data_IF_329151172418
#
_entry.id   IF_329151172418
#
_cell.length_a   1.000
_cell.length_b   1.000
_cell.length_c   1.000
_cell.angle_alpha   90.00
_cell.angle_beta   90.00
_cell.angle_gamma   90.00
#
_symmetry.space_group_name_H-M   'P 1'
#
loop_
_entity.id
_entity.type
_entity.pdbx_description
1 polymer ?
#
# COMPACT_ATOMS: atom_id res chain seq x y z
N UNK A 1 18.08 -5.85 -9.67
CA UNK A 1 17.79 -5.72 -8.47
C UNK A 1 19.00 -4.38 -8.06
N UNK A 2 18.53 -3.60 -7.14
CA UNK A 2 19.79 -2.48 -6.68
C UNK A 2 19.06 -2.63 -5.39
N UNK A 3 20.03 -2.12 -4.48
CA UNK A 3 20.52 -1.87 -3.33
C UNK A 3 20.41 -0.15 -3.13
N UNK A 4 19.58 0.70 -2.33
CA UNK A 4 19.65 1.69 -1.89
C UNK A 4 19.55 1.75 -0.53
N UNK A 5 20.72 2.95 0.03
CA UNK A 5 20.85 2.71 0.86
C UNK A 5 20.40 4.84 1.38
N UNK A 6 19.42 4.63 2.61
CA UNK A 6 18.72 6.40 2.81
C UNK A 6 19.62 6.35 4.46
N UNK A 7 19.95 7.61 5.25
CA UNK A 7 20.65 8.08 6.21
C UNK A 7 19.40 8.56 6.98
N UNK A 8 18.63 8.16 8.15
CA UNK A 8 17.86 8.85 8.34
C UNK A 8 18.30 9.21 10.05
N UNK A 9 18.06 10.30 10.26
CA UNK A 9 17.84 10.57 11.56
C UNK A 9 17.24 10.47 12.44
N UNK A 10 17.03 10.13 13.74
CA UNK A 10 16.19 9.74 14.59
C UNK A 10 14.95 9.37 14.41
N UNK A 11 13.55 9.21 14.90
CA UNK A 11 12.10 8.97 14.23
C UNK A 11 11.65 10.05 13.47
N UNK A 12 11.32 9.56 12.20
CA UNK A 12 10.87 10.52 11.24
C UNK A 12 9.88 9.73 9.90
N UNK A 13 9.81 10.52 9.66
CA UNK A 13 9.23 9.92 8.14
C UNK A 13 9.45 10.81 6.99
N UNK A 14 10.42 10.50 6.31
CA UNK A 14 10.73 10.94 4.88
C UNK A 14 10.51 10.42 4.23
N UNK A 15 10.07 10.99 2.71
CA UNK A 15 9.82 10.85 1.57
C UNK A 15 10.89 10.90 0.31
N UNK A 16 10.57 9.43 -0.26
CA UNK A 16 11.99 8.93 -0.85
C UNK A 16 11.57 8.88 -2.31
N UNK A 17 10.40 9.45 -2.86
CA UNK A 17 9.98 9.68 -4.37
C UNK A 17 10.96 9.72 -5.23
N UNK A 18 11.93 10.47 -5.40
CA UNK A 18 12.50 11.11 -6.32
C UNK A 18 14.02 9.70 -6.57
N UNK A 19 14.30 9.26 -5.26
CA UNK A 19 15.41 8.44 -5.13
C UNK A 19 14.75 6.98 -5.54
N UNK A 20 13.82 6.80 -5.34
CA UNK A 20 13.30 5.57 -5.81
C UNK A 20 12.71 5.45 -7.61
N UNK A 21 12.54 6.41 -7.84
CA UNK A 21 11.96 6.61 -9.21
C UNK A 21 12.86 6.80 -9.97
N UNK A 22 14.08 7.78 -9.96
CA UNK A 22 15.53 7.59 -10.48
C UNK A 22 15.80 6.03 -10.98
N UNK A 23 15.73 5.07 -9.63
CA UNK A 23 16.77 3.79 -9.82
C UNK A 23 15.21 2.95 -10.88
N UNK A 24 13.87 3.48 -10.58
CA UNK A 24 12.62 2.76 -11.71
C UNK A 24 13.06 2.90 -12.86
N UNK A 25 12.98 4.33 -13.15
CA UNK A 25 13.43 4.69 -14.37
C UNK A 25 14.64 4.00 -15.14
N UNK A 26 15.97 4.09 -14.65
CA UNK A 26 16.76 3.69 -15.06
C UNK A 26 16.74 1.78 -15.40
N UNK A 27 15.72 1.13 -15.20
CA UNK A 27 15.11 0.15 -15.16
C UNK A 27 14.56 -0.03 -15.85
N UNK A 28 13.56 0.90 -16.37
CA UNK A 28 12.42 0.01 -16.89
C UNK A 28 11.67 0.66 -18.12
N UNK A 29 12.76 1.99 -18.17
CA UNK A 29 12.93 3.17 -19.04
C UNK A 29 11.62 3.53 -19.33
N UNK A 30 10.91 3.83 -20.31
CA UNK A 30 9.41 4.05 -20.12
C UNK A 30 8.57 3.50 -20.08
N UNK A 31 8.73 2.20 -20.11
CA UNK A 31 7.74 1.02 -19.94
C UNK A 31 7.17 1.40 -18.91
N UNK A 32 5.87 0.02 -18.73
CA UNK A 32 4.93 0.03 -17.76
C UNK A 32 5.53 -1.52 -16.81
N UNK A 33 5.08 -1.56 -15.57
CA UNK A 33 5.47 -2.29 -15.23
C UNK A 33 5.18 -2.33 -13.70
N UNK A 34 5.88 -3.36 -12.61
CA UNK A 34 5.80 -3.86 -11.68
C UNK A 34 6.93 -3.38 -10.72
N UNK A 35 6.53 -2.36 -9.56
CA UNK A 35 8.31 -1.93 -8.81
C UNK A 35 7.64 -2.37 -7.26
N UNK A 36 8.75 -3.66 -6.83
CA UNK A 36 8.50 -3.90 -5.48
C UNK A 36 9.98 -3.35 -5.02
N UNK A 37 9.46 -2.57 -3.96
CA UNK A 37 10.63 -2.09 -2.60
C UNK A 37 10.53 -3.36 -1.46
N UNK A 38 11.12 -3.27 -0.70
CA UNK A 38 11.79 -4.23 0.11
C UNK A 38 12.95 -3.83 1.45
N UNK A 39 12.41 -3.93 2.34
CA UNK A 39 13.65 -3.03 3.57
C UNK A 39 14.45 -4.57 3.57
N UNK A 40 15.65 -4.30 3.69
CA UNK A 40 16.20 -4.94 3.36
C UNK A 40 17.83 -4.74 4.21
N UNK A 41 18.31 -5.49 4.73
CA UNK A 41 19.45 -5.83 6.16
C UNK A 41 18.98 -6.13 7.46
N UNK A 42 20.27 -5.70 8.16
CA UNK A 42 19.83 -5.96 9.83
C UNK A 42 19.09 -5.00 10.15
N UNK A 43 19.01 -3.76 10.08
CA UNK A 43 18.07 -2.77 10.39
C UNK A 43 17.00 -2.48 10.02
N UNK A 44 16.17 -3.46 8.95
CA UNK A 44 14.96 -3.59 8.24
C UNK A 44 14.00 -3.54 9.53
N UNK A 45 13.80 -3.89 10.94
CA UNK A 45 13.13 -3.97 11.41
C UNK A 45 12.77 -2.60 12.43
N UNK A 46 13.20 -1.64 12.09
CA UNK A 46 13.11 -0.04 12.72
C UNK A 46 12.39 0.65 11.29
N UNK A 47 11.95 0.43 10.25
CA UNK A 47 11.81 0.78 9.13
C UNK A 47 10.38 0.22 8.80
N UNK A 48 9.70 1.13 8.14
CA UNK A 48 8.16 0.65 7.25
C UNK A 48 8.16 1.67 6.13
N UNK A 49 7.51 1.04 5.23
CA UNK A 49 7.02 2.16 3.76
C UNK A 49 5.59 1.96 3.89
N UNK A 50 5.60 3.21 3.42
CA UNK A 50 3.70 3.42 2.61
C UNK A 50 3.62 4.41 1.54
N UNK A 51 2.64 4.46 1.20
CA UNK A 51 2.09 4.97 0.45
C UNK A 51 1.06 5.92 0.75
N UNK A 52 1.17 7.36 0.48
CA UNK A 52 0.19 7.68 1.51
C UNK A 52 0.15 9.55 0.96
N UNK A 53 -1.38 10.23 1.15
CA UNK A 53 -1.38 11.53 1.05
C UNK A 53 -0.94 11.88 0.06
N UNK A 54 -0.96 11.90 -1.44
CA UNK A 54 -0.58 12.71 -2.08
C UNK A 54 1.08 13.31 -1.72
N UNK A 55 1.20 12.43 -0.90
CA UNK A 55 3.03 13.19 -0.36
C UNK A 55 3.07 14.57 0.54
N UNK A 56 1.56 14.68 1.19
CA UNK A 56 2.13 16.46 1.94
C UNK A 56 3.13 15.70 3.02
N UNK A 57 3.98 16.88 3.00
CA UNK A 57 5.09 16.52 4.65
C UNK A 57 3.95 16.73 5.60
N UNK A 58 3.30 17.82 5.36
CA UNK A 58 2.77 18.51 6.71
C UNK A 58 1.70 17.01 7.21
N UNK A 59 1.48 16.00 7.09
CA UNK A 59 0.94 15.14 7.70
C UNK A 59 2.11 14.12 8.27
N UNK A 60 3.21 14.14 8.13
CA UNK A 60 4.49 13.77 8.84
C UNK A 60 3.86 13.31 10.27
N UNK A 61 3.91 14.57 10.79
CA UNK A 61 3.38 14.63 12.27
C UNK A 61 2.00 13.84 12.60
N UNK A 62 1.50 13.69 12.26
CA UNK A 62 -0.26 13.40 12.53
C UNK A 62 -0.16 11.47 12.47
N UNK A 63 1.15 11.18 11.24
CA UNK A 63 1.16 9.90 11.25
C UNK A 63 2.37 9.20 12.22
N UNK A 64 3.10 10.58 12.19
CA UNK A 64 4.22 9.74 13.83
C UNK A 64 3.66 9.48 14.95
N UNK A 65 2.37 10.36 15.21
CA UNK A 65 1.84 10.52 16.03
C UNK A 65 0.50 9.58 16.55
N UNK A 66 -0.28 8.92 15.55
CA UNK A 66 -0.65 7.68 15.39
C UNK A 66 0.59 6.72 15.63
N UNK A 67 1.19 6.55 14.75
CA UNK A 67 2.62 5.39 15.42
C UNK A 67 2.36 5.54 17.09
N UNK A 68 2.67 6.07 17.39
CA UNK A 68 3.46 6.39 18.97
C UNK A 68 2.11 6.12 19.95
N UNK A 69 1.40 6.43 19.48
CA UNK A 69 -0.41 5.78 20.04
C UNK A 69 -0.54 4.47 19.77
N UNK A 70 -0.34 4.07 18.41
CA UNK A 70 -0.57 2.55 18.45
C UNK A 70 0.91 1.43 19.23
N UNK A 71 2.01 2.14 19.30
CA UNK A 71 3.18 1.80 20.06
C UNK A 71 3.00 2.55 21.66
N UNK A 72 2.39 2.72 21.98
CA UNK A 72 2.41 3.64 23.51
C UNK A 72 3.86 3.24 24.37
N UNK A 73 4.44 2.00 23.93
CA UNK A 73 5.71 1.35 25.26
C UNK A 73 6.65 1.74 24.35
N UNK A 74 6.68 2.53 23.14
CA UNK A 74 7.64 2.56 22.47
C UNK A 74 9.31 1.70 22.18
N UNK A 75 8.42 0.30 21.57
CA UNK A 75 9.19 -0.96 21.63
C UNK A 75 9.89 -0.92 20.24
N UNK A 76 9.45 0.36 19.61
CA UNK A 76 9.66 0.55 17.90
C UNK A 76 9.07 -0.32 16.86
N UNK A 77 8.16 -0.74 17.60
CA UNK A 77 6.74 -1.95 16.49
C UNK A 77 6.38 -1.00 15.86
N UNK A 78 5.94 0.29 15.74
CA UNK A 78 4.92 0.88 15.02
C UNK A 78 5.92 0.57 13.45
N UNK A 79 7.32 0.52 12.82
CA UNK A 79 7.83 -0.16 11.52
C UNK A 79 6.99 -1.17 11.09
N UNK A 80 6.69 -2.31 11.99
CA UNK A 80 6.50 -3.28 11.71
C UNK A 80 4.59 -3.57 11.24
N UNK A 81 4.03 -2.13 11.90
CA UNK A 81 2.47 -1.84 11.79
C UNK A 81 2.22 -1.06 10.53
N UNK A 82 3.62 -0.59 9.59
CA UNK A 82 3.55 -0.43 8.35
C UNK A 82 4.03 -1.92 7.29
N UNK A 83 4.76 -1.50 6.11
CA UNK A 83 5.25 -2.45 5.50
C UNK A 83 6.55 -2.77 5.60
N UNK A 84 6.89 -4.00 5.45
CA UNK A 84 8.27 -4.41 4.74
C UNK A 84 8.52 -4.23 3.41
N UNK A 85 7.24 -4.84 3.36
CA UNK A 85 7.61 -4.71 1.60
C UNK A 85 6.37 -4.05 0.99
N UNK A 86 6.53 -3.78 -0.32
CA UNK A 86 5.29 -2.54 -1.38
C UNK A 86 5.33 -3.14 -2.56
N UNK A 87 4.85 -3.45 -3.43
CA UNK A 87 4.71 -3.58 -5.02
C UNK A 87 3.68 -2.19 -5.41
N UNK A 88 4.14 -1.99 -6.52
CA UNK A 88 3.61 -0.36 -6.99
C UNK A 88 3.81 -0.20 -8.47
N UNK A 89 2.73 -0.37 -9.08
CA UNK A 89 2.83 -0.06 -10.46
C UNK A 89 3.39 1.05 -11.16
N UNK A 90 3.88 0.92 -12.03
CA UNK A 90 5.27 1.88 -12.53
C UNK A 90 4.21 2.17 -14.26
N UNK A 91 4.12 3.38 -14.63
CA UNK A 91 3.75 3.54 -15.73
C UNK A 91 4.49 4.90 -16.65
N UNK A 92 4.73 4.69 -17.55
CA UNK A 92 5.37 5.32 -18.33
C UNK A 92 6.72 5.27 -17.85
N UNK A 93 7.31 4.51 -16.91
CA UNK A 93 8.79 4.55 -16.40
C UNK A 93 8.45 5.30 -14.83
N UNK A 94 7.72 5.97 -14.51
CA UNK A 94 7.61 6.58 -13.20
C UNK A 94 6.76 6.13 -12.23
N UNK A 95 6.68 6.24 -11.20
CA UNK A 95 5.94 5.65 -9.93
C UNK A 95 5.33 7.24 -9.70
N UNK A 96 3.67 6.59 -9.44
CA UNK A 96 3.07 8.31 -9.61
C UNK A 96 2.67 8.35 -8.20
N UNK A 97 3.33 7.74 -6.76
CA UNK A 97 3.05 7.61 -5.86
C UNK A 97 4.28 8.26 -4.48
N UNK A 98 3.67 8.98 -3.71
CA UNK A 98 4.63 9.06 -2.38
C UNK A 98 5.21 8.07 -2.12
N UNK A 99 6.02 7.42 -1.58
CA UNK A 99 6.43 6.79 -0.60
C UNK A 99 7.22 7.46 0.42
N UNK A 100 6.66 6.86 1.32
CA UNK A 100 7.27 7.05 2.99
C UNK A 100 8.11 6.20 3.43
N UNK A 101 9.40 6.68 3.71
CA UNK A 101 10.12 5.57 4.71
C UNK A 101 9.66 5.75 6.30
N UNK A 102 9.46 5.18 6.73
CA UNK A 102 8.93 5.52 8.18
C UNK A 102 10.41 4.87 9.07
N UNK A 103 10.76 5.67 9.98
CA UNK A 103 11.89 5.03 11.12
C UNK A 103 11.00 5.61 12.35
N UNK A 104 11.37 4.65 13.00
CA UNK A 104 10.52 4.70 14.65
C UNK A 104 12.43 4.43 15.70
N UNK A 105 12.97 4.41 14.60
CA UNK A 105 14.31 4.65 15.68
C UNK A 105 14.97 5.97 16.33
N UNK A 106 15.06 6.16 17.37
CA UNK A 106 15.48 7.13 18.05
C UNK A 106 16.83 7.78 17.96
N UNK A 107 17.89 6.87 17.49
CA UNK A 107 19.03 6.70 16.87
C UNK A 107 18.88 6.96 15.29
N UNK A 108 20.03 8.14 14.76
CA UNK A 108 20.17 7.58 13.47
C UNK A 108 20.83 6.25 12.68
N UNK A 109 20.15 5.90 11.83
CA UNK A 109 20.17 5.05 11.51
C UNK A 109 20.23 5.50 9.75
N UNK A 110 20.52 3.64 8.78
CA UNK A 110 20.25 3.86 7.82
C UNK A 110 19.45 2.47 7.58
N UNK A 111 18.59 2.87 6.23
CA UNK A 111 17.40 1.87 5.85
C UNK A 111 18.03 1.15 4.57
N UNK A 112 18.03 0.31 4.54
CA UNK A 112 18.32 -0.34 3.05
C UNK A 112 17.15 -0.84 2.60
N UNK A 113 16.88 -0.39 0.84
CA UNK A 113 15.83 -1.09 0.22
C UNK A 113 16.40 -1.83 -1.06
N UNK A 114 15.80 -3.28 -1.24
CA UNK A 114 16.22 -3.90 -2.50
C UNK A 114 15.01 -3.41 -3.42
N UNK A 115 14.96 -2.51 -4.76
CA UNK A 115 14.32 -2.16 -5.62
C UNK A 115 14.22 -3.42 -6.79
N UNK A 116 13.31 -3.89 -7.16
CA UNK A 116 13.28 -5.39 -8.18
C UNK A 116 11.90 -4.48 -9.04
N UNK A 117 12.32 -4.30 -10.53
CA UNK A 117 11.50 -4.21 -11.40
C UNK A 117 11.28 -5.13 -12.61
N UNK A 118 9.59 -5.43 -13.07
CA UNK A 118 9.44 -6.33 -13.80
C UNK A 118 8.31 -5.46 -14.81
N UNK A 119 9.20 -5.67 -16.23
CA UNK A 119 7.74 -5.48 -17.23
C UNK A 119 6.87 -5.62 -17.40
N UNK A 120 5.82 -5.36 -17.51
CA UNK A 120 4.83 -5.31 -17.09
C UNK A 120 3.82 -6.54 -19.05
N UNK A 121 3.07 -7.73 -18.80
CA UNK A 121 2.36 -8.05 -19.79
C UNK A 121 1.42 -7.29 -20.38
N UNK A 122 0.75 -6.90 -18.98
CA UNK A 122 -0.67 -5.92 -19.43
C UNK A 122 -0.38 -4.82 -18.19
N UNK A 123 -1.47 -4.14 -18.78
CA UNK A 123 -1.87 -3.41 -17.59
C UNK A 123 -3.58 -2.39 -17.75
N UNK A 124 -4.02 -2.38 -17.12
CA UNK A 124 -5.18 -1.39 -16.77
C UNK A 124 -5.53 -0.88 -15.66
N UNK A 125 -6.70 0.16 -15.99
CA UNK A 125 -7.22 1.17 -14.63
C UNK A 125 -8.86 0.84 -15.00
N UNK A 126 -9.73 0.87 -14.12
CA UNK A 126 -11.13 1.47 -14.10
C UNK A 126 -11.42 1.67 -12.34
N UNK A 127 -12.42 2.25 -12.64
CA UNK A 127 -13.28 2.82 -11.67
C UNK A 127 -14.49 2.18 -10.83
N UNK A 128 -14.01 2.07 -9.37
CA UNK A 128 -15.13 1.40 -8.83
C UNK A 128 -16.15 2.78 -8.06
N UNK A 129 -17.73 3.25 -8.39
CA UNK A 129 -18.18 3.70 -8.36
C UNK A 129 -19.02 3.21 -6.98
N UNK A 130 -19.50 4.25 -5.83
CA UNK A 130 -20.65 3.65 -5.30
C UNK A 130 -20.33 2.43 -3.78
N UNK A 131 -19.87 2.76 -2.96
CA UNK A 131 -19.46 2.24 -1.82
C UNK A 131 -18.85 3.43 -0.94
N UNK A 132 -20.22 3.73 0.23
CA UNK A 132 -19.49 4.80 1.50
C UNK A 132 -18.77 3.59 2.00
N UNK A 133 -18.38 4.42 3.46
CA UNK A 133 -17.56 3.59 4.48
C UNK A 133 -18.05 1.70 4.71
N UNK A 134 -16.91 1.26 3.99
CA UNK A 134 -16.95 -0.50 4.29
C UNK A 134 -15.84 -1.00 3.31
N UNK A 135 -15.91 -2.44 3.23
CA UNK A 135 -15.41 -3.48 2.65
C UNK A 135 -16.22 -3.64 1.18
N UNK A 136 -15.77 -3.49 -0.32
CA UNK A 136 -17.06 -3.82 -1.72
C UNK A 136 -15.72 -4.64 -2.28
N UNK A 137 -16.37 -5.55 -2.55
CA UNK A 137 -15.62 -6.60 -3.71
C UNK A 137 -15.46 -6.06 -4.93
N UNK A 138 -14.08 -5.93 -5.32
CA UNK A 138 -14.14 -5.51 -6.51
C UNK A 138 -14.72 -6.92 -7.89
N UNK A 139 -15.13 -6.09 -8.40
CA UNK A 139 -16.31 -7.23 -9.67
C UNK A 139 -15.33 -8.40 -10.53
N UNK A 140 -15.44 -9.19 -10.24
CA UNK A 140 -15.11 -10.23 -11.28
C UNK A 140 -14.85 -9.57 -12.52
N UNK A 141 -15.93 -9.11 -13.39
CA UNK A 141 -15.31 -8.94 -14.84
C UNK A 141 -13.95 -7.84 -14.91
N UNK A 142 -14.20 -7.01 -13.83
CA UNK A 142 -13.06 -6.05 -14.08
C UNK A 142 -11.44 -7.02 -14.33
N UNK A 143 -11.36 -8.02 -13.57
CA UNK A 143 -9.89 -8.56 -13.31
C UNK A 143 -9.92 -10.18 -13.86
N UNK A 144 -11.43 -10.53 -14.30
CA UNK A 144 -10.93 -12.41 -14.47
C UNK A 144 -10.27 -12.18 -15.72
N UNK A 145 -10.28 -11.33 -16.61
CA UNK A 145 -9.52 -11.46 -18.04
C UNK A 145 -8.14 -11.26 -18.06
N UNK A 146 -7.48 -11.10 -17.02
CA UNK A 146 -5.86 -11.22 -16.69
C UNK A 146 -5.69 -12.66 -16.38
N UNK A 147 -6.56 -13.56 -15.96
CA UNK A 147 -5.85 -14.93 -15.44
C UNK A 147 -5.88 -15.57 -17.24
N UNK A 148 -6.10 -14.97 -17.97
CA UNK A 148 -5.79 -15.67 -19.41
C UNK A 148 -4.62 -15.83 -20.20
N UNK A 149 -3.82 -15.10 -18.87
CA UNK A 149 -2.02 -14.80 -19.45
C UNK A 149 -1.28 -16.12 -19.12
N UNK A 150 -2.23 -16.62 -18.28
CA UNK A 150 -0.96 -17.99 -18.35
C UNK A 150 -0.32 -18.11 -16.52
N UNK A 151 0.43 -18.71 -16.45
CA UNK A 151 1.27 -18.37 -15.13
C UNK A 151 1.78 -16.71 -15.16
N UNK A 152 1.08 -16.15 -14.20
CA UNK A 152 1.19 -14.60 -13.80
C UNK A 152 0.88 -14.30 -12.47
N UNK A 153 1.69 -13.04 -12.21
CA UNK A 153 1.44 -11.77 -10.74
C UNK A 153 -0.06 -11.29 -11.17
N UNK A 154 -0.87 -10.77 -10.77
CA UNK A 154 -1.61 -9.60 -11.04
C UNK A 154 -1.20 -9.00 -9.69
N UNK A 155 -1.45 -7.60 -9.80
CA UNK A 155 -1.03 -6.65 -9.11
C UNK A 155 -1.87 -6.02 -8.63
N UNK A 156 -2.81 -5.85 -8.23
CA UNK A 156 -4.12 -4.59 -8.17
C UNK A 156 -3.42 -3.69 -6.87
N UNK A 157 -3.94 -2.58 -7.46
CA UNK A 157 -3.72 -0.96 -6.81
C UNK A 157 -4.45 0.32 -6.31
N UNK A 158 -4.83 0.28 -5.56
CA UNK A 158 -6.03 1.65 -5.18
C UNK A 158 -5.23 3.11 -5.11
N UNK A 159 -5.51 3.89 -6.24
CA UNK A 159 -5.13 5.29 -6.49
C UNK A 159 -5.48 6.11 -5.57
N UNK A 160 -5.78 6.14 -4.98
CA UNK A 160 -6.20 6.54 -3.24
C UNK A 160 -5.65 6.28 -2.65
N UNK A 161 -5.26 7.55 -1.81
CA UNK A 161 -4.47 7.47 -0.30
C UNK A 161 -5.24 7.49 0.86
N UNK A 162 -6.31 7.09 1.18
CA UNK A 162 -7.39 7.07 1.76
C UNK A 162 -8.80 6.09 2.26
N UNK A 163 -8.29 4.95 1.11
CA UNK A 163 -8.93 3.52 0.68
C UNK A 163 -7.92 2.73 0.27
N UNK A 164 -8.27 1.31 0.86
CA UNK A 164 -7.34 0.23 1.02
C UNK A 164 -7.00 -0.70 0.25
N UNK A 165 -6.44 -1.60 -0.08
CA UNK A 165 -6.62 -3.11 -0.86
C UNK A 165 -6.45 -4.15 -0.10
N UNK A 166 -7.45 -4.64 0.28
CA UNK A 166 -7.62 -6.52 0.84
C UNK A 166 -7.54 -7.42 -0.04
N UNK A 167 -7.12 -8.95 0.65
CA UNK A 167 -7.54 -10.08 -0.28
C UNK A 167 -8.33 -10.82 0.60
N UNK A 168 -9.46 -10.61 0.96
CA UNK A 168 -10.53 -11.12 2.14
C UNK A 168 -11.45 -12.47 1.38
N UNK A 169 -11.87 -13.51 1.98
CA UNK A 169 -13.00 -14.07 1.70
C UNK A 169 -14.25 -13.56 1.79
N UNK A 170 -15.47 -13.89 0.93
CA UNK A 170 -16.52 -13.01 1.01
C UNK A 170 -17.38 -13.09 2.59
N UNK A 171 -16.93 -13.96 3.51
CA UNK A 171 -17.75 -13.86 4.62
C UNK A 171 -16.88 -12.54 5.69
N UNK A 172 -15.87 -12.68 6.01
CA UNK A 172 -15.30 -11.11 5.96
C UNK A 172 -14.68 -9.92 5.60
N UNK A 173 -16.00 -9.21 4.67
CA UNK A 173 -15.87 -8.45 3.98
C UNK A 173 -16.69 -6.99 4.69
N UNK A 174 -17.46 -7.67 6.10
CA UNK A 174 -17.84 -6.61 6.85
C UNK A 174 -17.53 -5.91 7.78
N UNK A 175 -16.49 -7.27 8.18
CA UNK A 175 -16.02 -6.86 9.31
C UNK A 175 -14.81 -6.12 9.48
N UNK A 176 -13.95 -6.16 8.44
CA UNK A 176 -12.28 -5.04 8.08
C UNK A 176 -12.73 -4.01 8.30
N UNK A 177 -13.41 -3.21 7.91
CA UNK A 177 -13.63 -1.84 8.26
C UNK A 177 -14.48 -1.66 9.33
N UNK A 178 -15.13 -1.93 10.53
CA UNK A 178 -14.98 -2.33 11.62
C UNK A 178 -14.07 -2.64 12.34
N UNK A 179 -13.39 -3.02 11.93
CA UNK A 179 -12.36 -3.59 12.99
C UNK A 179 -10.97 -2.38 13.29
N UNK A 180 -11.17 -1.70 11.95
CA UNK A 180 -9.86 -0.54 11.81
C UNK A 180 -10.55 0.15 12.33
N UNK A 181 -11.74 0.68 12.39
CA UNK A 181 -12.14 1.66 12.79
C UNK A 181 -11.70 1.85 14.59
N UNK A 182 -11.81 0.63 14.77
CA UNK A 182 -11.16 0.42 16.63
C UNK A 182 -10.02 0.66 16.65
N UNK A 183 -9.02 -0.15 15.99
CA UNK A 183 -7.92 0.17 15.94
C UNK A 183 -7.30 1.78 15.37
N UNK A 184 -7.88 2.53 14.80
CA UNK A 184 -7.83 3.95 14.33
C UNK A 184 -9.13 4.46 14.05
N UNK A 185 -9.43 5.38 15.44
CA UNK A 185 -11.05 5.33 15.66
C UNK A 185 -10.94 7.01 15.06
N UNK A 186 -11.98 7.52 14.38
CA UNK A 186 -12.07 9.33 14.15
C UNK A 186 -11.96 10.15 15.43
N UNK A 187 -12.20 9.41 16.86
CA UNK A 187 -12.04 10.69 17.75
C UNK A 187 -10.33 10.81 17.71
N UNK A 188 -9.92 10.23 16.92
CA UNK A 188 -7.87 10.60 17.10
C UNK A 188 -8.20 12.37 16.12
N UNK A 189 -9.28 12.09 15.71
CA UNK A 189 -9.01 13.43 14.71
C UNK A 189 -9.37 14.90 15.27
N UNK A 190 -9.72 14.25 16.98
CA UNK A 190 -10.01 15.81 17.71
C UNK A 190 -8.64 15.53 19.09
N UNK A 191 -7.88 14.53 18.98
CA UNK A 191 -6.76 14.32 20.45
C UNK A 191 -5.45 14.16 19.53
N UNK A 192 -5.56 14.13 18.66
CA UNK A 192 -3.75 13.96 18.45
C UNK A 192 -3.35 13.90 16.89
N UNK A 193 -4.53 14.16 16.07
CA UNK A 193 -4.56 15.24 14.50
C UNK A 193 -4.24 16.58 14.33
N UNK A 194 -3.61 17.02 13.45
CA UNK A 194 -3.60 18.30 13.24
C UNK A 194 -4.43 19.11 11.87
N UNK A 195 -4.29 17.98 10.91
CA UNK A 195 -4.95 17.75 9.88
C UNK A 195 -6.44 17.23 9.57
N UNK A 196 -7.38 17.98 10.13
CA UNK A 196 -8.67 18.14 10.49
C UNK A 196 -9.59 18.36 9.53
N UNK A 197 -9.23 19.18 8.81
CA UNK A 197 -9.46 20.14 7.79
C UNK A 197 -10.77 19.59 6.67
N UNK A 198 -10.67 18.14 5.82
CA UNK A 198 -11.66 17.42 5.42
C UNK A 198 -12.29 16.49 6.08
N UNK A 199 -12.46 17.14 7.66
CA UNK A 199 -13.60 15.95 8.27
C UNK A 199 -13.60 15.17 9.34
N UNK A 200 -13.67 14.72 10.26
CA UNK A 200 -13.22 13.84 11.53
C UNK A 200 -12.80 12.40 10.74
N UNK A 201 -13.16 11.98 9.64
CA UNK A 201 -12.59 10.35 9.54
C UNK A 201 -11.51 10.56 7.97
N UNK A 202 -11.18 11.68 7.46
CA UNK A 202 -9.46 11.61 6.85
C UNK A 202 -8.75 11.29 7.34
N UNK A 203 -8.18 11.93 8.16
CA UNK A 203 -7.06 10.90 8.53
C UNK A 203 -6.79 9.77 9.22
N UNK A 204 -7.83 9.58 10.02
CA UNK A 204 -8.20 8.38 10.67
C UNK A 204 -8.05 7.25 9.12
N UNK A 205 -8.88 7.93 7.87
CA UNK A 205 -8.61 7.01 6.65
C UNK A 205 -7.37 6.94 5.86
N UNK A 206 -6.21 7.71 6.19
CA UNK A 206 -5.05 7.60 5.74
C UNK A 206 -4.22 6.70 6.77
N UNK A 207 -4.27 7.19 7.72
CA UNK A 207 -3.54 6.15 8.73
C UNK A 207 -4.45 4.24 8.73
N UNK A 208 -5.59 4.33 8.28
CA UNK A 208 -5.82 2.62 8.02
C UNK A 208 -5.44 2.59 6.79
N UNK A 209 -5.51 3.69 5.89
CA UNK A 209 -4.66 2.90 4.53
C UNK A 209 -3.19 2.79 4.27
N UNK A 210 -2.38 3.44 5.59
CA UNK A 210 -1.23 3.15 5.83
C UNK A 210 -0.96 1.53 6.27
N UNK A 211 -1.84 1.36 7.08
CA UNK A 211 -1.83 -0.11 7.47
C UNK A 211 -2.08 -1.05 7.39
N UNK A 212 -3.13 -1.08 6.29
CA UNK A 212 -3.62 -1.85 5.66
C UNK A 212 -2.79 -1.92 3.85
N UNK A 213 -2.27 -1.18 3.51
CA UNK A 213 -1.89 -1.04 2.28
C UNK A 213 -2.80 -0.48 0.73
N UNK A 214 -2.19 -0.18 -0.18
CA UNK A 214 -3.38 0.36 -0.85
C UNK A 214 -2.54 -0.52 -2.31
N UNK A 215 -1.92 -1.39 -2.37
CA UNK A 215 -1.58 -2.89 -2.96
C UNK A 215 -1.46 -4.08 -2.60
N UNK A 216 -1.65 -4.85 -3.55
CA UNK A 216 -1.63 -6.47 -3.08
C UNK A 216 -1.84 -6.95 -4.68
N UNK A 217 -0.62 -8.07 -4.23
CA UNK A 217 -0.16 -9.00 -5.31
C UNK A 217 -0.62 -10.46 -5.24
N UNK A 218 -1.10 -11.06 -6.26
CA UNK A 218 -1.62 -12.77 -6.03
C UNK A 218 -1.06 -13.58 -7.45
N UNK A 219 -1.05 -14.58 -7.64
CA UNK A 219 -0.82 -15.32 -8.11
C UNK A 219 -2.32 -15.37 -9.44
N UNK A 220 -1.93 -15.90 -10.70
CA UNK A 220 -3.46 -16.24 -11.43
C UNK A 220 -3.78 -17.20 -10.45
N UNK A 221 -3.14 -18.10 -11.03
CA UNK A 221 -3.97 -19.38 -10.34
C UNK A 221 -4.62 -19.17 -8.69
N UNK A 222 -4.16 -18.50 -7.88
CA UNK A 222 -4.43 -17.76 -6.37
C UNK A 222 -6.06 -17.16 -6.71
N UNK A 223 -6.07 -16.60 -7.65
CA UNK A 223 -7.40 -15.49 -8.15
C UNK A 223 -8.81 -16.61 -9.22
N UNK A 224 -7.64 -17.58 -9.39
CA UNK A 224 -8.75 -18.90 -10.07
C UNK A 224 -9.46 -19.78 -9.26
N UNK A 225 -9.21 -19.90 -8.08
CA UNK A 225 -9.68 -20.48 -7.54
C UNK A 225 -11.20 -20.08 -6.45
N UNK A 226 -12.06 -20.76 -7.02
CA UNK A 226 -13.51 -20.00 -6.65
C UNK A 226 -14.23 -19.93 -5.12
N UNK A 227 -13.07 -20.72 -4.23
CA UNK A 227 -13.01 -20.34 -3.11
C UNK A 227 -11.73 -19.89 -2.09
N UNK A 228 -10.72 -19.05 -2.85
CA UNK A 228 -9.63 -18.62 -2.57
C UNK A 228 -10.27 -17.31 -2.58
N UNK A 229 -8.86 -16.16 -1.74
CA UNK A 229 -9.15 -15.06 -1.26
C UNK A 229 -9.56 -14.10 -2.57
N UNK A 230 -10.78 -12.85 -2.52
CA UNK A 230 -11.47 -11.96 -3.52
C UNK A 230 -10.27 -10.76 -3.14
N UNK A 231 -10.23 -9.75 -4.28
CA UNK A 231 -9.79 -8.54 -3.97
C UNK A 231 -11.33 -7.92 -3.37
N UNK A 232 -10.59 -6.84 -2.34
CA UNK A 232 -11.53 -6.12 -1.87
C UNK A 232 -10.96 -4.50 -1.94
N UNK A 233 -11.41 -3.73 -2.09
CA UNK A 233 -11.44 -2.03 -1.97
C UNK A 233 -11.81 -1.36 -0.46
N UNK A 234 -11.41 -1.02 0.60
CA UNK A 234 -11.90 -1.04 1.83
C UNK A 234 -11.93 0.67 1.81
N UNK A 235 -13.40 0.99 1.81
CA UNK A 235 -13.41 2.65 1.46
C UNK A 235 -13.75 3.18 3.12
N UNK A 236 -12.95 3.78 3.49
CA UNK A 236 -12.55 4.11 5.12
C UNK A 236 -13.38 5.42 5.36
N UNK A 237 -13.65 6.31 4.18
CA UNK A 237 -14.15 7.59 4.51
C UNK A 237 -15.97 7.70 4.63
N UNK A 238 -16.78 8.21 4.96
CA UNK A 238 -17.76 8.43 4.67
C UNK A 238 -18.47 9.43 3.33
N UNK A 239 -17.93 10.31 3.61
CA UNK A 239 -17.76 10.95 2.46
C UNK A 239 -16.52 11.38 1.46
N UNK A 240 -16.29 11.08 0.28
CA UNK A 240 -15.20 11.74 -0.79
C UNK A 240 -14.88 13.03 -0.55
N UNK A 241 -13.74 13.39 -0.09
CA UNK A 241 -13.03 14.22 -0.02
C UNK A 241 -13.82 15.67 -1.13
N UNK A 242 -13.82 17.21 -0.63
CA UNK A 242 -14.48 17.81 -1.41
C UNK A 242 -15.64 17.26 -2.34
N UNK A 243 -17.02 16.21 -1.78
CA UNK A 243 -17.99 15.94 -2.25
C UNK A 243 -18.38 15.38 -3.83
N UNK A 244 -16.79 15.26 -3.89
CA UNK A 244 -16.87 14.47 -5.48
C UNK A 244 -16.94 12.68 -5.37
N UNK A 245 -18.11 12.09 -4.35
CA UNK A 245 -18.74 11.13 -4.45
C UNK A 245 -17.18 10.02 -3.81
N UNK A 246 -17.75 8.68 -3.89
CA UNK A 246 -16.33 7.56 -3.35
C UNK A 246 -16.13 6.70 -4.83
N UNK A 247 -15.64 7.77 -5.64
CA UNK A 247 -14.94 7.36 -7.13
C UNK A 247 -13.42 6.75 -6.55
N UNK A 248 -13.49 5.76 -6.86
CA UNK A 248 -11.76 5.01 -6.41
C UNK A 248 -11.31 4.62 -8.06
N UNK A 249 -10.14 4.70 -8.67
CA UNK A 249 -9.62 4.07 -9.54
C UNK A 249 -8.63 2.82 -8.82
N UNK A 250 -9.11 1.72 -9.81
CA UNK A 250 -7.58 0.56 -9.35
C UNK A 250 -7.17 0.44 -10.17
N UNK A 251 -5.77 0.49 -10.29
CA UNK A 251 -4.80 -0.27 -11.34
C UNK A 251 -4.48 -1.56 -11.21
N UNK A 252 -4.36 -2.25 -12.49
CA UNK A 252 -3.96 -3.73 -12.71
C UNK A 252 -2.80 -3.92 -13.36
N UNK A 253 -1.59 -4.57 -12.78
CA UNK A 253 -0.31 -4.75 -13.39
C UNK A 253 -0.15 -6.36 -13.55
N UNK A 254 -0.35 -6.98 -14.86
CA UNK A 254 -0.20 -8.12 -14.74
C UNK A 254 1.57 -8.26 -15.13
N UNK A 255 2.16 -9.26 -14.64
CA UNK A 255 3.93 -9.55 -14.84
C UNK A 255 4.23 -11.36 -15.08
N UNK A 256 4.88 -11.61 -15.58
CA UNK A 256 5.07 -12.94 -15.66
C UNK A 256 5.68 -13.62 -14.23
N UNK A 257 4.62 -14.68 -13.97
CA UNK A 257 5.60 -15.47 -13.14
C UNK A 257 6.69 -15.93 -13.68
N UNK A 258 8.17 -16.11 -12.10
CA UNK A 258 8.75 -16.90 -12.41
C UNK A 258 8.63 -18.13 -12.93
N UNK A 259 9.78 -18.57 -13.74
CA UNK A 259 9.60 -20.32 -14.34
C UNK A 259 9.94 -21.36 -13.50
N UNK A 260 8.98 -22.19 -13.22
CA UNK A 260 8.67 -23.18 -12.06
C UNK A 260 8.87 -23.18 -11.02
N UNK A 261 7.39 -23.48 -9.82
CA UNK A 261 7.18 -23.26 -9.29
C UNK A 261 8.26 -24.29 -8.51
N UNK A 262 9.25 -23.89 -7.43
CA UNK A 262 9.82 -24.91 -6.53
C UNK A 262 8.74 -25.33 -5.28
N UNK A 263 7.79 -26.28 -5.67
CA UNK A 263 7.28 -26.58 -4.44
C UNK A 263 7.75 -27.82 -3.50
N UNK A 264 8.60 -26.91 -2.54
CA UNK A 264 9.50 -27.77 -1.91
C UNK A 264 8.26 -27.44 -0.70
N UNK A 265 7.97 -28.72 -0.37
CA UNK A 265 6.60 -28.61 0.88
C UNK A 265 7.92 -28.69 2.12
N UNK A 266 7.28 -28.07 3.17
CA UNK A 266 8.00 -27.51 4.34
C UNK A 266 7.53 -28.82 5.19
N UNK A 267 8.45 -29.99 5.49
CA UNK A 267 8.14 -31.11 6.01
C UNK A 267 7.85 -30.68 7.49
#
# INVERSE_FOLDING_TARGET
MSIVTVHLRGESISIIDSLISREVSSRLGSRDGLCNLALAGPTASHFGLSVNENCDPTVQSDHLAAFRRLDPRGCQSGPVLARGSMSLPVRKGQLKRGIYLINTSKVDTKASIAITCIPAVSTSQFTLSGGGRGSHSIPKDKWYKFLSNGDAIVNFCELHTSASLSMLKPDCANTLEDAMSRVVPETWNMEIFQHVYEGPDDMPGHMKCTLLGCSHSLSSHALSDPNGPRPYLTEHRNSGGWGVGHTRTVELTTVPAAHKPIVSTIK
#
